data_IF_426895238053
#
_entry.id   IF_426895238053
#
_cell.length_a   1.000
_cell.length_b   1.000
_cell.length_c   1.000
_cell.angle_alpha   90.00
_cell.angle_beta   90.00
_cell.angle_gamma   90.00
#
_symmetry.space_group_name_H-M   'P 1'
#
loop_
_entity.id
_entity.type
_entity.pdbx_description
1 polymer ?
#
# COMPACT_ATOMS: atom_id res chain seq x y z
N UNK A 1 10.05 -0.52 6.68
CA UNK A 1 9.61 0.47 8.42
C UNK A 1 9.44 -0.82 9.11
N UNK A 2 10.82 0.05 10.26
CA UNK A 2 10.29 -0.16 11.90
C UNK A 2 9.23 -0.08 12.72
N UNK A 3 9.05 -0.15 13.84
CA UNK A 3 8.33 0.55 14.77
C UNK A 3 8.95 2.37 15.36
N UNK A 4 10.63 2.27 15.33
CA UNK A 4 11.26 3.37 15.34
C UNK A 4 11.03 4.22 14.58
N UNK A 5 11.34 4.07 12.73
CA UNK A 5 10.15 4.76 11.97
C UNK A 5 9.41 4.95 11.78
N UNK A 6 8.26 4.13 12.51
CA UNK A 6 7.00 4.70 12.38
C UNK A 6 6.56 5.48 13.71
N UNK A 7 7.22 5.25 14.22
CA UNK A 7 7.01 6.59 15.21
C UNK A 7 7.70 8.15 15.08
N UNK A 8 8.50 7.96 14.24
CA UNK A 8 8.86 9.20 13.71
C UNK A 8 8.00 9.67 12.66
N UNK A 9 7.29 8.74 11.60
CA UNK A 9 6.23 8.87 10.35
C UNK A 9 4.80 9.19 10.57
N UNK A 10 4.69 8.85 11.79
CA UNK A 10 3.04 7.92 11.97
C UNK A 10 1.89 9.24 12.11
N UNK A 11 2.61 10.86 11.78
CA UNK A 11 2.11 12.17 11.98
C UNK A 11 2.40 12.61 11.02
N UNK A 12 2.64 12.37 10.21
CA UNK A 12 3.34 13.10 8.91
C UNK A 12 1.58 13.39 8.08
N UNK A 13 1.63 14.31 7.44
CA UNK A 13 0.63 14.16 5.80
C UNK A 13 1.16 13.21 5.25
N UNK A 14 0.07 12.85 4.31
CA UNK A 14 0.13 12.11 2.79
C UNK A 14 1.48 12.80 2.10
N UNK A 15 1.80 14.14 1.85
CA UNK A 15 2.63 14.59 0.89
C UNK A 15 4.19 14.17 1.60
N UNK A 16 3.76 15.03 2.95
CA UNK A 16 5.32 15.13 3.83
C UNK A 16 5.79 13.85 3.98
N UNK A 17 5.01 12.53 4.10
CA UNK A 17 5.27 11.03 3.90
C UNK A 17 5.91 10.68 2.88
N UNK A 18 5.59 11.36 1.27
CA UNK A 18 5.82 10.95 -0.02
C UNK A 18 7.70 11.49 0.57
N UNK A 19 7.71 13.31 0.44
CA UNK A 19 9.11 13.62 0.21
C UNK A 19 9.99 13.44 1.55
N UNK A 20 9.54 12.34 2.77
CA UNK A 20 10.31 11.46 3.26
C UNK A 20 10.65 10.30 2.78
N UNK A 21 9.57 9.87 2.14
CA UNK A 21 9.89 8.47 1.15
C UNK A 21 11.21 8.85 0.17
N UNK A 22 10.67 10.03 -0.84
CA UNK A 22 12.10 10.03 -1.62
C UNK A 22 12.87 10.68 -1.08
N UNK A 23 13.44 11.24 -0.31
CA UNK A 23 14.61 11.60 0.86
C UNK A 23 15.47 10.32 1.07
N UNK A 24 14.40 9.31 1.52
CA UNK A 24 14.77 7.83 1.83
C UNK A 24 15.15 6.83 0.83
N UNK A 25 14.60 6.97 -0.16
CA UNK A 25 14.92 5.75 -1.48
C UNK A 25 15.34 6.28 -2.94
N UNK A 26 15.36 8.37 -3.29
CA UNK A 26 15.20 8.70 -4.69
C UNK A 26 13.71 8.44 -4.83
N UNK A 27 13.65 9.63 -5.36
CA UNK A 27 12.71 9.42 -6.81
C UNK A 27 12.45 8.69 -8.00
N UNK A 28 11.52 8.63 -8.43
CA UNK A 28 11.44 6.98 -9.44
C UNK A 28 12.42 7.41 -10.62
N UNK A 29 13.06 6.17 -11.03
CA UNK A 29 14.22 6.10 -11.92
C UNK A 29 13.73 6.37 -13.19
N UNK A 30 12.69 6.52 -13.58
CA UNK A 30 11.84 7.31 -14.88
C UNK A 30 10.31 6.85 -14.68
N UNK A 31 9.43 7.46 -15.70
CA UNK A 31 8.38 7.49 -15.81
C UNK A 31 7.59 6.07 -15.73
N UNK A 32 6.42 5.89 -14.94
CA UNK A 32 6.13 4.92 -14.73
C UNK A 32 5.31 4.09 -16.08
N UNK A 33 4.92 5.13 -16.30
CA UNK A 33 4.15 4.53 -18.13
C UNK A 33 5.16 5.24 -18.71
N UNK A 34 5.85 4.99 -20.19
CA UNK A 34 6.85 5.51 -21.10
C UNK A 34 5.47 6.57 -21.93
N UNK A 35 5.49 7.50 -22.66
CA UNK A 35 4.57 8.46 -23.21
C UNK A 35 3.78 7.80 -24.05
N UNK A 36 4.14 6.65 -24.72
CA UNK A 36 3.61 5.31 -25.69
C UNK A 36 2.13 4.59 -24.62
N UNK A 37 2.62 4.91 -23.42
CA UNK A 37 2.07 4.24 -22.45
C UNK A 37 2.27 2.37 -21.97
N UNK A 38 3.15 2.58 -22.77
CA UNK A 38 4.18 0.90 -22.13
C UNK A 38 4.73 1.06 -20.88
N UNK A 39 4.63 0.18 -19.57
CA UNK A 39 5.07 0.11 -18.58
C UNK A 39 6.43 0.16 -18.85
N UNK A 40 6.79 0.77 -17.86
CA UNK A 40 8.54 1.19 -18.10
C UNK A 40 9.20 -0.17 -16.91
N UNK A 41 9.74 -1.01 -17.75
CA UNK A 41 10.82 -1.71 -17.00
C UNK A 41 11.49 -1.32 -15.78
N UNK A 42 12.23 -0.46 -15.83
CA UNK A 42 12.88 -0.09 -14.98
C UNK A 42 12.69 1.04 -13.56
N UNK A 43 11.50 0.56 -13.88
CA UNK A 43 10.72 1.41 -12.77
C UNK A 43 10.69 0.33 -11.22
N UNK A 44 10.55 -0.88 -11.83
CA UNK A 44 10.65 -2.02 -10.64
C UNK A 44 11.83 -1.92 -9.85
N UNK A 45 11.68 -2.22 -8.33
CA UNK A 45 12.63 -2.19 -7.71
C UNK A 45 12.22 -3.48 -6.35
N UNK A 46 11.66 -4.43 -7.12
CA UNK A 46 11.05 -5.15 -5.97
C UNK A 46 12.38 -6.38 -5.52
N UNK A 47 13.77 -6.33 -6.15
CA UNK A 47 14.68 -6.83 -5.61
C UNK A 47 15.29 -6.54 -4.33
N UNK A 48 15.21 -5.15 -4.10
CA UNK A 48 15.15 -4.70 -2.96
C UNK A 48 14.10 -4.77 -2.15
N UNK A 49 13.31 -5.13 -2.14
CA UNK A 49 11.93 -5.35 -1.16
C UNK A 49 10.86 -4.01 -1.69
N UNK A 50 11.13 -3.33 -2.38
CA UNK A 50 10.49 -1.82 -2.82
C UNK A 50 9.77 -1.87 -4.35
N UNK A 51 8.32 -1.07 -3.96
CA UNK A 51 7.70 -0.97 -5.26
C UNK A 51 7.61 0.40 -5.23
N UNK A 52 7.08 0.92 -6.44
CA UNK A 52 6.68 2.14 -6.77
C UNK A 52 5.47 2.45 -6.42
N UNK A 53 5.12 3.55 -5.85
CA UNK A 53 3.82 4.46 -5.58
C UNK A 53 3.50 5.79 -6.45
N UNK A 54 2.81 6.21 -6.88
CA UNK A 54 2.52 7.52 -7.72
C UNK A 54 1.59 8.61 -6.56
N UNK A 55 2.34 9.57 -6.53
CA UNK A 55 2.02 10.25 -5.39
C UNK A 55 0.68 11.19 -5.92
N UNK A 56 0.27 11.24 -6.90
CA UNK A 56 -1.16 11.80 -7.49
C UNK A 56 -2.48 10.43 -6.76
N UNK A 57 -1.84 9.19 -6.35
CA UNK A 57 -2.66 8.65 -6.10
C UNK A 57 -3.85 8.64 -5.04
N UNK A 58 -3.51 10.24 -4.29
CA UNK A 58 -4.78 10.90 -3.10
C UNK A 58 -6.07 11.94 -4.19
N UNK A 59 -5.13 11.80 -5.57
CA UNK A 59 -5.82 12.54 -6.68
C UNK A 59 -6.83 11.40 -7.68
N UNK A 60 -6.44 10.01 -8.05
CA UNK A 60 -7.04 9.19 -8.80
C UNK A 60 -6.69 7.74 -8.18
N UNK A 61 -7.55 7.12 -8.51
CA UNK A 61 -7.11 5.24 -8.32
C UNK A 61 -6.48 4.58 -9.55
N UNK A 62 -5.38 3.89 -9.26
CA UNK A 62 -5.19 2.75 -9.55
C UNK A 62 -4.27 3.43 -10.98
N UNK A 63 -3.75 4.34 -10.60
CA UNK A 63 -2.62 5.15 -11.56
C UNK A 63 -1.53 4.13 -12.24
N UNK A 64 -1.01 2.54 -11.38
CA UNK A 64 -0.44 1.99 -11.69
C UNK A 64 -1.00 1.14 -12.96
N UNK A 65 -2.36 1.04 -13.35
CA UNK A 65 -3.14 0.55 -14.23
C UNK A 65 -3.27 0.95 -15.68
N UNK A 66 -3.23 0.50 -16.86
CA UNK A 66 -3.49 1.32 -17.63
C UNK A 66 -4.37 2.30 -17.97
N UNK A 67 -5.87 1.63 -17.81
CA UNK A 67 -7.21 1.70 -18.20
C UNK A 67 -7.44 3.06 -17.04
N UNK A 68 -7.12 3.36 -16.10
CA UNK A 68 -6.99 4.34 -15.23
C UNK A 68 -6.18 5.49 -15.58
N UNK A 69 -4.53 5.14 -15.72
CA UNK A 69 -3.99 6.11 -16.01
C UNK A 69 -3.89 7.04 -17.31
N UNK A 70 -4.78 6.40 -17.94
CA UNK A 70 -4.97 7.33 -19.71
C UNK A 70 -6.06 8.51 -18.98
N UNK A 71 -6.69 8.19 -18.38
CA UNK A 71 -7.75 9.43 -17.78
C UNK A 71 -7.16 10.22 -17.09
N UNK A 72 -6.06 10.51 -16.81
CA UNK A 72 -5.42 11.56 -15.53
C UNK A 72 -4.54 11.83 -16.55
N UNK A 73 -3.87 13.04 -15.95
CA UNK A 73 -2.42 13.77 -16.69
C UNK A 73 -1.71 13.03 -16.71
N UNK A 74 -1.05 12.96 -17.84
CA UNK A 74 0.50 12.32 -17.93
C UNK A 74 1.79 12.79 -16.78
N UNK A 75 1.77 13.96 -16.95
CA UNK A 75 2.98 14.77 -15.48
C UNK A 75 2.62 13.53 -14.40
N UNK A 76 1.26 12.97 -13.94
CA UNK A 76 1.79 12.33 -12.71
C UNK A 76 2.59 10.65 -12.89
N UNK A 77 2.52 10.80 -14.10
CA UNK A 77 3.39 9.44 -14.71
C UNK A 77 5.10 9.75 -14.10
N UNK A 78 5.41 10.82 -14.10
CA UNK A 78 6.42 11.39 -14.23
C UNK A 78 7.37 10.81 -13.02
N UNK A 79 8.45 10.20 -12.96
CA UNK A 79 9.54 10.07 -11.87
C UNK A 79 9.66 10.71 -10.64
N UNK A 80 10.08 12.04 -10.54
CA UNK A 80 9.38 13.22 -9.25
C UNK A 80 8.10 13.32 -8.85
N UNK A 81 7.33 12.23 -9.37
CA UNK A 81 6.14 11.91 -9.18
C UNK A 81 5.83 11.02 -8.88
N UNK A 82 6.99 10.07 -8.12
CA UNK A 82 6.83 8.00 -8.00
C UNK A 82 7.50 8.48 -6.23
N UNK A 83 7.20 7.31 -5.93
CA UNK A 83 7.90 7.11 -4.34
C UNK A 83 8.01 5.67 -4.29
N UNK A 84 9.64 5.18 -3.37
CA UNK A 84 9.47 3.88 -3.69
C UNK A 84 9.12 3.64 -1.65
N UNK A 85 8.42 2.09 -1.70
CA UNK A 85 8.01 1.89 -0.54
C UNK A 85 8.32 0.29 -0.59
N UNK A 86 8.26 -0.15 1.25
CA UNK A 86 8.12 -1.31 1.01
C UNK A 86 6.78 -1.17 1.52
N UNK A 87 5.57 -2.67 1.93
CA UNK A 87 4.53 -2.68 2.16
C UNK A 87 3.81 -2.35 3.01
N UNK A 88 4.99 -2.29 4.65
CA UNK A 88 4.27 -1.71 5.36
C UNK A 88 3.71 0.30 5.26
N UNK A 89 5.39 0.56 4.44
CA UNK A 89 5.49 2.19 4.18
C UNK A 89 3.87 2.19 2.90
N UNK A 90 3.82 1.26 1.74
CA UNK A 90 2.42 1.25 1.28
C UNK A 90 1.53 1.25 1.64
N UNK A 91 1.26 0.38 2.92
CA UNK A 91 0.03 0.37 4.05
C UNK A 91 -0.42 1.87 4.36
N UNK A 92 0.88 2.66 5.17
CA UNK A 92 0.87 3.86 5.37
C UNK A 92 0.67 4.84 4.63
N UNK A 93 0.94 4.82 3.28
CA UNK A 93 0.84 5.92 2.12
C UNK A 93 -1.25 5.53 2.32
N UNK A 94 -1.51 4.49 1.80
CA UNK A 94 -3.30 4.73 1.34
C UNK A 94 -3.56 4.73 2.66
N UNK A 95 -3.34 4.44 3.91
CA UNK A 95 -4.07 5.26 5.09
C UNK A 95 -4.04 6.41 5.12
N UNK A 96 -3.17 6.83 4.79
CA UNK A 96 -3.08 8.73 5.05
C UNK A 96 -3.95 9.49 3.87
N UNK A 97 -3.73 8.43 2.79
CA UNK A 97 -4.79 9.05 1.50
C UNK A 97 -6.23 8.74 2.22
N UNK A 98 -6.66 7.69 2.93
CA UNK A 98 -7.74 7.84 3.09
C UNK A 98 -8.14 9.57 4.37
N UNK A 99 -6.83 9.09 4.87
CA UNK A 99 -7.31 10.37 5.77
C UNK A 99 -7.00 12.07 5.64
N UNK A 100 -6.21 11.91 4.55
CA UNK A 100 -6.38 13.29 3.86
C UNK A 100 -6.02 13.21 2.05
N UNK A 101 -7.23 12.77 1.52
CA UNK A 101 -7.61 12.68 0.46
C UNK A 101 -7.32 14.56 -0.26
N UNK A 102 -7.01 14.64 -1.61
CA UNK A 102 -6.77 15.67 -2.47
C UNK A 102 -8.48 16.04 -2.49
N UNK A 103 -8.42 17.44 -2.36
CA UNK A 103 -9.49 18.36 -2.49
C UNK A 103 -10.07 18.32 -3.77
N UNK A 104 -9.80 18.24 -4.95
CA UNK A 104 -9.89 18.45 -6.24
C UNK A 104 -9.52 16.90 -6.96
N UNK A 105 -9.84 16.08 -6.40
CA UNK A 105 -9.69 14.36 -5.88
C UNK A 105 -10.94 14.27 -7.67
N UNK A 106 -10.27 12.90 -8.31
CA UNK A 106 -11.85 12.62 -8.95
C UNK A 106 -13.09 11.76 -8.49
N UNK A 107 -14.39 12.56 -8.61
CA UNK A 107 -15.57 12.20 -8.59
C UNK A 107 -15.40 10.98 -8.49
N UNK A 108 -16.42 10.55 -7.29
CA UNK A 108 -17.02 9.47 -7.40
C UNK A 108 -15.45 8.03 -6.88
N UNK A 109 -14.24 8.30 -6.69
CA UNK A 109 -13.21 7.80 -6.24
C UNK A 109 -12.74 7.58 -4.96
N UNK A 110 -13.05 6.49 -4.66
CA UNK A 110 -12.69 6.27 -2.71
C UNK A 110 -10.92 6.25 -2.94
N UNK A 111 -10.58 7.15 -3.16
CA UNK A 111 -9.06 7.08 -3.00
C UNK A 111 -8.33 6.39 -2.07
N UNK A 112 -7.22 5.97 -1.74
CA UNK A 112 -6.65 4.88 -0.67
C UNK A 112 -7.56 4.07 -0.18
N UNK A 113 -8.76 3.61 0.37
CA UNK A 113 -9.41 2.72 0.48
C UNK A 113 -9.18 1.64 0.10
N UNK A 114 -9.59 1.52 -1.52
CA UNK A 114 -9.27 0.36 -2.28
C UNK A 114 -7.76 -0.59 -2.20
N UNK A 115 -7.06 0.41 -1.83
CA UNK A 115 -5.76 -0.11 -1.78
C UNK A 115 -5.49 -0.76 -0.63
N UNK A 116 -6.04 0.18 0.70
CA UNK A 116 -5.78 -0.99 1.67
C UNK A 116 -6.74 -2.29 1.72
N UNK A 117 -7.95 -2.21 1.28
CA UNK A 117 -8.89 -3.32 1.89
C UNK A 117 -8.96 -4.39 0.92
N UNK A 118 -8.80 -3.99 -0.35
CA UNK A 118 -8.36 -4.85 -1.89
C UNK A 118 -7.19 -5.97 -1.89
N UNK A 119 -5.79 -4.69 -1.82
CA UNK A 119 -4.57 -5.44 -1.91
C UNK A 119 -3.83 -5.90 -0.87
N UNK A 120 -3.45 -4.85 -0.14
CA UNK A 120 -2.57 -4.45 1.32
C UNK A 120 -2.75 -5.28 2.02
N UNK A 121 -3.84 -4.55 3.16
CA UNK A 121 -3.99 -5.87 3.85
C UNK A 121 -4.66 -7.17 3.52
N UNK A 122 -5.26 -7.57 3.12
CA UNK A 122 -5.71 -9.30 2.51
C UNK A 122 -4.02 -9.74 2.10
N UNK A 123 -3.28 -9.36 1.34
CA UNK A 123 -1.80 -9.78 1.13
C UNK A 123 -1.20 -10.02 2.93
N UNK A 124 -0.96 -8.66 3.68
CA UNK A 124 -0.32 -8.85 4.84
C UNK A 124 -0.31 -9.24 5.66
N UNK A 125 -2.31 -10.20 6.02
CA UNK A 125 -2.99 -10.66 6.66
C UNK A 125 -2.17 -12.35 6.57
N UNK A 126 -2.02 -12.42 4.84
CA UNK A 126 -1.37 -13.65 4.86
C UNK A 126 0.27 -14.04 5.58
N UNK A 127 0.70 -12.96 5.50
CA UNK A 127 1.90 -12.88 5.67
C UNK A 127 2.22 -13.49 6.64
N UNK A 128 1.58 -12.08 7.82
CA UNK A 128 1.35 -12.28 9.23
C UNK A 128 0.97 -13.54 10.08
N UNK A 129 0.23 -14.29 9.40
CA UNK A 129 -0.29 -15.71 9.29
C UNK A 129 0.44 -16.64 9.14
N UNK A 130 1.94 -16.51 8.79
CA UNK A 130 3.15 -17.27 8.51
C UNK A 130 2.99 -17.40 7.01
N UNK A 131 2.40 -16.83 5.95
CA UNK A 131 2.33 -17.17 4.69
C UNK A 131 3.92 -16.85 4.14
N UNK A 132 4.89 -17.69 3.56
CA UNK A 132 5.71 -17.08 2.94
C UNK A 132 6.06 -18.08 1.31
N UNK A 133 6.14 -17.51 0.07
CA UNK A 133 6.12 -17.93 -0.88
C UNK A 133 8.22 -18.48 -1.16
N UNK A 134 7.64 -20.29 -1.47
CA UNK A 134 8.84 -20.92 -1.82
C UNK A 134 9.92 -20.42 -3.01
N UNK A 135 9.06 -19.63 -3.74
CA UNK A 135 9.89 -18.92 -4.91
C UNK A 135 9.26 -17.75 -5.87
N UNK A 136 10.23 -17.27 -6.71
CA UNK A 136 8.89 -16.05 -7.12
C UNK A 136 9.63 -14.37 -6.49
N UNK A 137 9.17 -13.51 -7.39
CA UNK A 137 9.71 -12.33 -6.88
C UNK A 137 9.33 -11.88 -5.55
N UNK A 138 8.16 -12.06 -4.72
CA UNK A 138 7.56 -11.65 -3.63
C UNK A 138 8.63 -11.99 -2.47
N UNK A 139 9.29 -13.09 -2.18
CA UNK A 139 10.24 -13.54 -1.55
C UNK A 139 10.94 -12.42 -0.56
N UNK A 140 11.20 -11.57 -1.30
CA UNK A 140 12.42 -10.35 -1.01
C UNK A 140 11.35 -9.30 -0.29
N UNK A 141 10.67 -8.55 -0.91
CA UNK A 141 9.30 -8.12 -0.01
C UNK A 141 9.15 -8.85 0.91
N UNK A 142 8.66 -9.39 1.17
CA UNK A 142 7.67 -10.36 2.35
C UNK A 142 8.92 -10.33 3.35
N UNK A 143 10.82 -10.72 3.11
CA UNK A 143 11.21 -10.99 4.05
C UNK A 143 11.82 -10.05 4.46
N UNK A 144 11.69 -8.37 4.14
CA UNK A 144 11.68 -7.57 4.51
C UNK A 144 11.11 -6.86 5.80
N UNK A 145 9.67 -7.43 5.81
CA UNK A 145 8.48 -7.02 6.93
C UNK A 145 8.12 -7.89 7.50
N UNK A 146 7.98 -9.21 7.48
CA UNK A 146 7.82 -10.63 8.10
C UNK A 146 8.02 -9.99 9.53
N UNK A 147 9.16 -9.54 10.42
CA UNK A 147 9.43 -9.02 11.52
C UNK A 147 8.83 -7.88 12.38
N UNK A 148 7.60 -7.55 11.40
CA UNK A 148 7.31 -5.99 11.84
C UNK A 148 5.97 -6.16 11.76
N UNK A 149 5.27 -7.01 12.52
CA UNK A 149 3.73 -7.07 12.53
C UNK A 149 3.08 -6.33 13.86
N UNK A 150 4.14 -6.00 14.26
CA UNK A 150 3.38 -4.94 15.34
C UNK A 150 3.33 -3.35 14.80
N UNK A 151 4.03 -3.24 13.62
CA UNK A 151 4.09 -1.98 13.09
C UNK A 151 2.81 -2.08 12.55
N UNK A 152 2.27 -3.65 11.91
CA UNK A 152 1.50 -3.46 10.67
C UNK A 152 -0.06 -3.49 11.82
N UNK A 153 0.03 -4.09 13.09
CA UNK A 153 -1.31 -3.89 13.75
C UNK A 153 -1.26 -2.20 14.39
N UNK A 154 -0.03 -1.42 14.35
CA UNK A 154 -0.44 -0.03 14.60
C UNK A 154 -1.17 0.56 13.66
N UNK A 155 -0.56 0.06 12.62
CA UNK A 155 -1.25 0.69 10.68
C UNK A 155 -2.67 0.71 10.92
N UNK A 156 -3.02 -0.75 11.19
CA UNK A 156 -4.67 -1.35 11.27
C UNK A 156 -5.12 -0.45 12.23
N UNK A 157 -4.39 -0.28 13.59
CA UNK A 157 -5.13 0.33 14.63
C UNK A 157 -5.59 1.82 14.02
N UNK A 158 -4.18 3.09 13.28
CA UNK A 158 -4.87 3.92 12.61
C UNK A 158 -5.85 3.64 11.69
N UNK A 159 -6.00 3.04 10.92
CA UNK A 159 -6.75 3.21 9.99
C UNK A 159 -8.08 2.82 10.44
N UNK A 160 -8.38 1.85 11.20
CA UNK A 160 -9.72 1.91 12.11
C UNK A 160 -10.25 3.28 12.52
N UNK A 161 -9.03 3.90 13.45
CA UNK A 161 -10.02 5.39 13.86
C UNK A 161 -9.91 6.24 13.04
N UNK A 162 -9.44 6.39 11.92
CA UNK A 162 -9.38 7.42 11.11
C UNK A 162 -11.07 6.23 10.04
N UNK A 163 -11.36 5.61 9.77
CA UNK A 163 -12.67 4.85 9.13
C UNK A 163 -13.70 4.62 9.64
N UNK A 164 -13.66 4.84 10.97
CA UNK A 164 -15.13 4.50 12.30
C UNK A 164 -15.96 5.39 11.68
N UNK A 165 -16.38 6.49 10.90
CA UNK A 165 -17.68 7.51 10.66
C UNK A 165 -17.78 7.54 9.50
N UNK A 166 -17.14 6.45 8.55
CA UNK A 166 -17.27 6.31 7.24
C UNK A 166 -18.55 4.78 6.91
N UNK A 167 -19.34 5.00 6.52
CA UNK A 167 -20.79 4.50 5.72
C UNK A 167 -20.22 3.35 5.74
N UNK A 168 -19.07 2.86 4.75
CA UNK A 168 -18.94 2.17 3.79
C UNK A 168 -17.88 0.96 4.39
N UNK A 169 -17.23 1.54 5.55
CA UNK A 169 -16.79 1.00 6.16
C UNK A 169 -17.07 -0.01 7.57
N UNK A 170 -16.70 -1.55 7.68
CA UNK A 170 -16.54 -2.55 8.78
C UNK A 170 -15.20 -3.04 9.26
N UNK A 171 -14.62 -3.29 10.24
CA UNK A 171 -13.82 -4.13 10.54
C UNK A 171 -13.75 -5.17 9.93
N UNK A 172 -14.76 -5.74 9.49
CA UNK A 172 -14.93 -7.38 8.85
C UNK A 172 -14.40 -6.53 7.29
N UNK A 173 -14.68 -5.15 7.07
CA UNK A 173 -13.26 -5.17 5.68
C UNK A 173 -11.99 -5.33 5.48
N UNK A 174 -11.45 -5.90 6.91
CA UNK A 174 -9.73 -5.95 7.38
C UNK A 174 -9.71 -7.40 7.16
N UNK A 175 -10.56 -8.34 7.78
CA UNK A 175 -10.68 -9.68 7.72
C UNK A 175 -10.70 -10.53 6.37
N UNK A 176 -9.95 -10.50 5.47
CA UNK A 176 -9.49 -10.92 4.25
C UNK A 176 -7.92 -11.60 3.99
N UNK A 177 -8.16 -12.49 3.03
CA UNK A 177 -6.79 -13.01 2.80
C UNK A 177 -6.54 -12.99 0.89
N UNK A 178 -5.49 -12.41 0.23
CA UNK A 178 -4.85 -12.82 -1.40
C UNK A 178 -4.53 -14.21 -1.78
N UNK A 179 -4.84 -14.94 -1.44
CA UNK A 179 -4.76 -16.39 -2.59
C UNK A 179 -4.04 -15.99 -3.81
N UNK A 180 -2.70 -16.01 -3.82
CA UNK A 180 -2.46 -16.72 -5.03
C UNK A 180 -2.21 -17.53 -5.73
N UNK A 181 -2.19 -18.73 -4.66
CA UNK A 181 -2.32 -20.16 -4.87
C UNK A 181 -3.79 -20.65 -4.06
N UNK A 182 -5.25 -21.12 -3.80
CA UNK A 182 -6.16 -21.38 -3.23
C UNK A 182 -5.39 -22.31 -2.58
N UNK A 183 -4.48 -23.77 -2.88
CA UNK A 183 -4.54 -25.12 -2.61
C UNK A 183 -2.85 -24.49 -1.60
N UNK A 184 -2.11 -23.38 -1.75
CA UNK A 184 -1.09 -23.31 -0.81
C UNK A 184 -1.56 -22.69 0.19
N UNK A 185 -2.53 -21.00 0.26
CA UNK A 185 -3.09 -20.83 1.33
C UNK A 185 -4.45 -20.84 1.87
N UNK A 186 -4.97 -21.00 2.87
CA UNK A 186 -6.17 -20.69 3.49
C UNK A 186 -6.59 -19.61 3.89
N UNK A 187 -7.93 -19.15 3.97
CA UNK A 187 -8.20 -17.54 5.37
C UNK A 187 -8.39 -18.29 6.45
N UNK A 188 -8.46 -19.28 7.15
CA UNK A 188 -8.66 -20.27 7.64
C UNK A 188 -6.91 -20.02 8.43
N UNK A 189 -5.95 -19.93 8.11
CA UNK A 189 -4.62 -19.70 8.52
C UNK A 189 -5.06 -18.26 9.39
N UNK A 190 -5.47 -17.55 8.66
CA UNK A 190 -5.65 -16.20 9.78
C UNK A 190 -6.63 -15.48 10.38
N UNK A 191 -7.09 -16.88 11.33
CA UNK A 191 -7.89 -16.96 12.17
C UNK A 191 -7.54 -15.91 13.36
N UNK A 192 -6.65 -16.62 14.43
CA UNK A 192 -5.89 -16.09 15.32
C UNK A 192 -5.83 -14.76 14.81
N UNK A 193 -5.01 -14.31 13.61
CA UNK A 193 -4.74 -12.92 13.79
C UNK A 193 -6.11 -11.95 13.13
N UNK A 194 -7.16 -12.42 12.31
CA UNK A 194 -8.29 -11.83 12.50
C UNK A 194 -8.65 -11.57 14.11
N UNK A 195 -8.74 -12.33 15.15
CA UNK A 195 -9.44 -11.54 16.22
C UNK A 195 -8.60 -10.72 16.68
N UNK A 196 -6.93 -10.44 16.85
CA UNK A 196 -6.36 -9.93 16.70
C UNK A 196 -6.88 -8.35 16.48
N UNK A 197 -7.19 -8.44 14.98
CA UNK A 197 -7.18 -7.31 14.60
C UNK A 197 -8.62 -6.99 14.86
N UNK A 198 -9.65 -7.23 15.22
CA UNK A 198 -10.66 -7.22 15.64
C UNK A 198 -10.80 -6.42 17.26
N UNK A 199 -10.12 -6.93 17.90
CA UNK A 199 -9.39 -6.34 19.36
C UNK A 199 -8.65 -5.39 19.22
N UNK A 200 -8.66 -4.40 17.77
CA UNK A 200 -7.69 -3.27 18.01
C UNK A 200 -8.54 -2.14 18.41
#
# INVERSE_FOLDING_TARGET
MDLKEYNKVKNLTYLEYCDYLQNKYGIGLGPYFKENWVKNPKITRTKEGLFAHHKYEDHAIMLSTLEYAKNNPYEWQLPENLVYCNYLEHLLLHILICQYPAKNKNKHENVGYGGVINFLVPELNDVYSGFMPVTGWKIKPYSVIKDHKDVYLQLIKKFKNIMKYDPNFTPLCLLSSWPYNKDLWSINNNLKLFNEILDL
#
